data_IF_481387312283
#
_entry.id   IF_481387312283
#
_cell.length_a   1.000
_cell.length_b   1.000
_cell.length_c   1.000
_cell.angle_alpha   90.00
_cell.angle_beta   90.00
_cell.angle_gamma   90.00
#
_symmetry.space_group_name_H-M   'P 1'
#
loop_
_entity.id
_entity.type
_entity.pdbx_description
1 polymer ?
#
# COMPACT_ATOMS: atom_id res chain seq x y z
N UNK A 1 4.54 22.79 -26.95
CA UNK A 1 3.66 21.89 -27.27
C UNK A 1 3.77 20.77 -26.19
N UNK A 2 3.13 19.99 -25.98
CA UNK A 2 2.66 19.40 -24.82
C UNK A 2 3.41 17.60 -26.29
N UNK A 3 4.52 16.98 -25.59
CA UNK A 3 5.25 15.73 -26.32
C UNK A 3 4.69 14.88 -25.59
N UNK A 4 3.85 14.50 -24.86
CA UNK A 4 3.16 13.51 -23.87
C UNK A 4 2.38 12.85 -24.79
N UNK A 5 1.11 13.43 -25.73
CA UNK A 5 0.50 12.83 -26.42
C UNK A 5 0.34 13.53 -28.22
N UNK A 6 0.67 12.60 -29.01
CA UNK A 6 0.47 13.43 -30.72
C UNK A 6 -0.88 13.74 -30.76
N UNK A 7 -1.46 14.21 -31.43
CA UNK A 7 -2.66 14.90 -31.97
C UNK A 7 -3.91 13.75 -32.26
N UNK A 8 -3.76 12.71 -32.66
CA UNK A 8 -4.02 11.25 -33.28
C UNK A 8 -4.54 10.76 -32.23
N UNK A 9 -3.93 11.04 -30.68
CA UNK A 9 -3.95 9.47 -29.59
C UNK A 9 -5.60 9.35 -29.50
N UNK A 10 -6.05 8.36 -28.99
CA UNK A 10 -7.40 8.16 -28.86
C UNK A 10 -7.25 7.01 -27.63
N UNK A 11 -8.16 7.43 -26.73
CA UNK A 11 -8.70 7.34 -25.46
C UNK A 11 -9.60 6.45 -25.52
N UNK A 12 -9.26 5.39 -24.00
CA UNK A 12 -9.95 4.73 -23.96
C UNK A 12 -10.72 5.11 -22.02
N UNK A 13 -11.95 5.16 -21.85
CA UNK A 13 -12.28 5.65 -20.35
C UNK A 13 -13.75 4.97 -20.15
N UNK A 14 -13.88 4.90 -18.28
CA UNK A 14 -15.25 5.07 -17.75
C UNK A 14 -15.63 6.19 -17.69
N UNK A 15 -15.19 7.31 -17.53
CA UNK A 15 -14.76 8.41 -16.58
C UNK A 15 -14.46 9.57 -17.69
N UNK A 16 -15.26 9.84 -18.65
CA UNK A 16 -14.98 10.55 -20.40
C UNK A 16 -14.66 12.02 -19.29
N UNK A 17 -15.83 12.10 -18.69
CA UNK A 17 -15.91 14.12 -18.29
C UNK A 17 -14.60 14.81 -17.23
N UNK A 18 -13.55 13.34 -16.50
CA UNK A 18 -12.83 13.66 -15.55
C UNK A 18 -11.18 13.73 -16.75
N UNK A 19 -11.51 13.46 -17.69
CA UNK A 19 -10.64 13.15 -18.78
C UNK A 19 -10.51 14.09 -19.69
N UNK A 20 -11.84 14.62 -20.03
CA UNK A 20 -11.65 15.81 -21.17
C UNK A 20 -11.55 17.16 -20.57
N UNK A 21 -11.84 17.03 -19.00
CA UNK A 21 -11.83 18.74 -18.17
C UNK A 21 -9.87 18.26 -18.27
N UNK A 22 -9.05 17.94 -18.33
CA UNK A 22 -7.99 17.46 -17.71
C UNK A 22 -7.19 17.73 -19.19
N UNK A 23 -7.38 17.28 -20.30
CA UNK A 23 -7.28 17.62 -21.33
C UNK A 23 -7.37 19.08 -22.32
N UNK A 24 -8.43 19.42 -22.07
CA UNK A 24 -8.82 20.72 -22.10
C UNK A 24 -7.96 21.99 -21.44
N UNK A 25 -7.83 21.90 -20.13
CA UNK A 25 -6.97 22.42 -19.15
C UNK A 25 -5.38 22.20 -20.10
N UNK A 26 -4.79 21.27 -20.51
CA UNK A 26 -3.29 21.15 -20.81
C UNK A 26 -3.13 21.53 -22.14
N UNK A 27 -4.86 21.73 -23.49
CA UNK A 27 -4.74 22.41 -24.79
C UNK A 27 -4.03 21.01 -25.51
N UNK A 28 -4.54 19.99 -24.85
CA UNK A 28 -4.18 18.51 -25.44
C UNK A 28 -5.78 18.09 -26.75
N UNK A 29 -5.14 18.23 -27.77
CA UNK A 29 -6.77 17.85 -28.52
C UNK A 29 -6.39 16.00 -28.25
N UNK A 30 -7.55 15.31 -28.46
CA UNK A 30 -7.48 13.86 -28.35
C UNK A 30 -8.95 12.78 -28.19
N UNK A 31 -9.03 11.95 -28.97
CA UNK A 31 -10.69 11.45 -28.89
C UNK A 31 -10.56 10.42 -27.57
N UNK A 32 -11.79 10.65 -27.51
CA UNK A 32 -12.35 9.84 -26.39
C UNK A 32 -13.63 8.80 -26.41
N UNK A 33 -13.41 7.82 -26.09
CA UNK A 33 -14.41 6.73 -26.42
C UNK A 33 -14.95 6.18 -25.00
N UNK A 34 -15.84 5.94 -24.83
CA UNK A 34 -16.55 5.58 -23.54
C UNK A 34 -16.72 4.10 -23.34
N UNK A 35 -16.21 3.45 -22.58
CA UNK A 35 -15.69 1.88 -22.65
C UNK A 35 -16.37 1.84 -20.97
N UNK A 36 -17.59 0.19 -20.81
CA UNK A 36 -18.14 -0.10 -19.56
C UNK A 36 -17.54 -1.05 -18.80
N UNK A 37 -16.06 -2.06 -19.16
CA UNK A 37 -15.59 -2.68 -18.78
C UNK A 37 -14.02 -3.10 -19.61
N UNK A 38 -13.10 -3.86 -18.47
CA UNK A 38 -11.82 -3.95 -19.59
C UNK A 38 -10.95 -3.10 -20.12
N UNK A 39 -10.94 -2.05 -19.65
CA UNK A 39 -10.38 -0.58 -20.41
C UNK A 39 -9.11 -0.87 -20.42
N UNK A 40 -8.24 -2.00 -19.52
CA UNK A 40 -6.75 -2.08 -19.26
C UNK A 40 -6.26 -3.22 -20.49
N UNK A 41 -7.56 -3.51 -20.96
CA UNK A 41 -7.04 -4.71 -22.31
C UNK A 41 -6.63 -3.66 -23.81
N UNK A 42 -7.58 -3.01 -23.93
CA UNK A 42 -7.96 -2.03 -25.27
C UNK A 42 -6.87 -1.36 -25.77
N UNK A 43 -5.24 -1.19 -25.33
CA UNK A 43 -4.62 -0.77 -26.20
C UNK A 43 -3.53 -2.13 -26.40
N UNK A 44 -3.67 -3.22 -26.28
CA UNK A 44 -2.88 -4.44 -25.90
C UNK A 44 -3.39 -4.84 -27.21
N UNK A 45 -5.01 -4.49 -27.07
CA UNK A 45 -5.92 -5.14 -28.44
C UNK A 45 -5.67 -4.00 -29.64
N UNK A 46 -4.80 -3.09 -29.62
CA UNK A 46 -4.98 -2.03 -30.68
C UNK A 46 -6.46 -0.93 -30.33
N UNK A 47 -7.09 -1.24 -29.73
CA UNK A 47 -8.28 -0.76 -29.58
C UNK A 47 -7.94 0.94 -28.82
N UNK A 48 -7.30 1.22 -28.14
CA UNK A 48 -6.44 2.40 -27.96
C UNK A 48 -4.98 2.69 -27.99
N UNK A 49 -4.35 3.78 -27.81
CA UNK A 49 -3.21 4.22 -27.64
C UNK A 49 -2.96 4.37 -26.25
N UNK A 50 -3.80 5.28 -25.68
CA UNK A 50 -3.46 5.24 -23.60
C UNK A 50 -5.54 4.73 -23.54
N UNK A 51 -5.25 4.79 -21.90
CA UNK A 51 -6.17 4.27 -21.10
C UNK A 51 -6.15 5.68 -20.11
N UNK A 52 -7.20 6.00 -19.58
CA UNK A 52 -8.05 6.45 -18.26
C UNK A 52 -8.47 5.87 -17.45
N UNK A 53 -7.75 5.53 -16.29
CA UNK A 53 -8.86 4.46 -15.20
C UNK A 53 -7.83 4.25 -14.28
N UNK A 54 -8.83 4.15 -13.03
CA UNK A 54 -8.30 4.43 -11.40
C UNK A 54 -7.56 3.41 -11.57
N UNK A 55 -6.10 3.50 -10.90
CA UNK A 55 -5.29 2.85 -10.40
C UNK A 55 -4.61 2.44 -8.87
N UNK A 56 -4.95 1.73 -8.27
CA UNK A 56 -4.64 1.26 -6.85
C UNK A 56 -3.28 0.73 -6.47
N UNK A 57 -3.23 -0.73 -6.68
CA UNK A 57 -1.56 -1.12 -6.77
C UNK A 57 -1.37 -1.10 -7.97
N UNK A 58 -1.56 -0.87 -8.44
CA UNK A 58 -0.51 -1.13 -10.09
C UNK A 58 -0.89 -2.20 -10.86
N UNK A 59 -0.96 -3.53 -10.17
CA UNK A 59 -0.66 -4.73 -10.52
C UNK A 59 -1.41 -5.01 -11.74
N UNK A 60 -2.77 -4.57 -12.10
CA UNK A 60 -3.71 -4.71 -13.30
C UNK A 60 -2.61 -3.81 -14.58
N UNK A 61 -1.99 -2.98 -14.02
CA UNK A 61 -1.00 -2.39 -15.35
C UNK A 61 0.42 -3.18 -15.86
N UNK A 62 0.55 -3.91 -14.50
CA UNK A 62 1.91 -4.90 -14.82
C UNK A 62 1.13 -6.04 -15.59
N UNK A 63 -0.04 -6.58 -15.31
CA UNK A 63 -0.53 -7.87 -16.22
C UNK A 63 -0.65 -7.55 -17.66
N UNK A 64 -0.94 -6.12 -17.47
CA UNK A 64 -1.05 -5.78 -19.34
C UNK A 64 -0.54 -4.95 -19.72
N UNK A 65 1.25 -5.24 -19.75
CA UNK A 65 2.12 -4.22 -20.11
C UNK A 65 1.80 -2.97 -19.98
N UNK A 66 1.47 -2.21 -19.05
CA UNK A 66 1.28 -0.86 -19.15
C UNK A 66 2.10 -0.20 -18.23
N UNK A 67 2.19 0.89 -18.60
CA UNK A 67 2.58 2.13 -17.53
C UNK A 67 1.81 2.87 -17.31
N UNK A 68 2.04 3.89 -15.92
CA UNK A 68 1.54 4.83 -15.85
C UNK A 68 2.36 6.15 -16.49
N UNK A 69 1.31 6.86 -17.22
CA UNK A 69 2.16 8.14 -17.56
C UNK A 69 1.54 9.29 -17.15
N UNK A 70 0.97 9.79 -16.82
CA UNK A 70 0.50 10.94 -15.98
C UNK A 70 -1.09 10.76 -14.66
N UNK A 71 -0.81 11.48 -13.46
CA UNK A 71 -1.57 11.42 -12.73
C UNK A 71 -2.66 12.57 -13.08
N UNK A 72 -4.05 12.38 -13.08
CA UNK A 72 -4.78 12.73 -13.51
C UNK A 72 -5.59 13.59 -12.29
N UNK A 73 -5.82 12.80 -11.23
CA UNK A 73 -6.29 12.99 -10.12
C UNK A 73 -5.88 12.04 -8.91
N UNK A 74 -5.74 12.53 -7.85
CA UNK A 74 -6.06 11.58 -7.00
C UNK A 74 -7.36 11.64 -5.95
N UNK A 75 -7.59 10.07 -5.42
CA UNK A 75 -9.08 10.12 -4.95
C UNK A 75 -8.69 8.73 -3.61
N UNK A 76 -9.72 8.99 -3.11
CA UNK A 76 -9.73 8.16 -2.12
C UNK A 76 -11.09 7.80 -1.40
N UNK A 77 -11.23 6.30 -0.97
CA UNK A 77 -11.90 5.41 -0.74
C UNK A 77 -12.62 6.62 0.64
N UNK A 78 -14.20 7.04 1.02
CA UNK A 78 -14.50 7.70 2.09
C UNK A 78 -15.98 6.63 2.51
N UNK A 79 -15.91 6.33 3.33
CA UNK A 79 -17.17 5.87 4.13
C UNK A 79 -18.17 6.82 4.58
N UNK A 80 -19.57 7.07 3.66
CA UNK A 80 -20.10 8.17 4.24
C UNK A 80 -21.63 7.27 4.58
N UNK A 81 -22.56 8.32 5.94
CA UNK A 81 -22.95 8.08 6.57
C UNK A 81 -24.53 8.88 7.02
N UNK A 82 -25.88 8.70 6.96
CA UNK A 82 -26.54 9.64 7.26
C UNK A 82 -26.11 10.66 8.81
N UNK A 83 -26.53 11.70 8.58
CA UNK A 83 -26.36 12.48 9.55
C UNK A 83 -27.09 12.70 10.76
N UNK A 84 -28.26 11.87 10.54
CA UNK A 84 -29.49 11.91 11.49
C UNK A 84 -29.48 9.97 11.57
N UNK A 85 -28.32 9.76 11.94
CA UNK A 85 -28.43 8.23 12.48
C UNK A 85 -28.80 8.01 13.94
N UNK A 86 -30.08 6.61 14.49
CA UNK A 86 -30.23 6.86 15.35
C UNK A 86 -29.14 5.93 16.09
N UNK A 87 -28.91 6.06 17.54
CA UNK A 87 -27.91 5.92 18.47
C UNK A 87 -27.82 3.94 18.22
N UNK A 88 -28.67 3.29 18.30
CA UNK A 88 -28.13 2.13 18.29
C UNK A 88 -27.43 2.00 16.79
N UNK A 89 -27.42 2.30 15.50
CA UNK A 89 -26.96 2.20 14.21
C UNK A 89 -25.76 2.74 14.47
N UNK A 90 -25.66 4.15 15.31
CA UNK A 90 -24.16 5.06 15.53
C UNK A 90 -23.38 3.32 16.03
N UNK A 91 -24.03 2.85 17.10
CA UNK A 91 -22.81 1.91 17.77
C UNK A 91 -22.28 0.91 17.10
N UNK A 92 -23.23 0.82 16.05
CA UNK A 92 -23.04 -0.92 15.02
C UNK A 92 -21.54 0.33 14.12
N UNK A 93 -21.53 1.13 14.01
CA UNK A 93 -20.65 2.17 13.01
C UNK A 93 -19.89 2.27 13.75
N UNK A 94 -19.67 3.03 14.88
CA UNK A 94 -18.36 2.57 15.99
C UNK A 94 -17.74 1.54 15.76
N UNK A 95 -18.45 -0.01 15.98
CA UNK A 95 -17.59 -1.11 15.88
C UNK A 95 -17.23 -1.54 14.65
N UNK A 96 -17.80 -1.11 13.56
CA UNK A 96 -17.31 -1.52 12.42
C UNK A 96 -15.77 -0.73 12.15
N UNK A 97 -16.37 1.09 12.56
CA UNK A 97 -14.79 1.89 12.21
C UNK A 97 -13.38 1.05 13.18
N UNK A 98 -13.76 0.73 14.20
CA UNK A 98 -12.91 0.05 15.40
C UNK A 98 -12.54 -1.00 14.20
N UNK A 99 -12.92 -1.95 13.67
CA UNK A 99 -12.94 -3.31 13.16
C UNK A 99 -12.02 -2.70 11.82
N UNK A 100 -12.51 -1.99 11.11
CA UNK A 100 -11.58 -1.10 10.23
C UNK A 100 -10.74 -0.85 9.98
N UNK A 101 -10.18 0.24 10.89
CA UNK A 101 -9.14 1.15 11.67
C UNK A 101 -8.20 -0.36 12.55
N UNK A 102 -8.29 -1.28 12.86
CA UNK A 102 -7.68 -2.68 13.57
C UNK A 102 -7.06 -3.54 12.13
N UNK A 103 -7.76 -3.28 10.95
CA UNK A 103 -7.05 -4.15 9.96
C UNK A 103 -6.31 -3.47 8.80
N UNK A 104 -6.51 -1.63 8.83
CA UNK A 104 -5.61 -0.73 8.83
C UNK A 104 -4.51 -0.63 9.09
N UNK A 105 -4.62 -0.18 10.75
CA UNK A 105 -3.05 -0.42 11.33
C UNK A 105 -2.30 -1.56 11.68
N UNK A 106 -2.84 -2.69 10.72
CA UNK A 106 -1.80 -4.17 10.77
C UNK A 106 -1.51 -4.02 9.33
N UNK A 107 -2.00 -3.01 8.40
CA UNK A 107 -1.79 -3.02 7.19
C UNK A 107 0.08 -2.77 6.89
N UNK A 108 0.57 -3.56 5.98
CA UNK A 108 2.40 -3.53 6.09
C UNK A 108 2.58 -3.46 7.01
N UNK A 109 2.25 -4.06 8.73
CA UNK A 109 3.20 -4.39 9.65
C UNK A 109 3.37 -5.74 9.63
N UNK A 110 4.64 -6.27 10.10
CA UNK A 110 4.86 -7.35 10.47
C UNK A 110 5.38 -7.73 11.78
N UNK A 111 5.05 -8.64 12.50
CA UNK A 111 5.75 -9.33 13.80
C UNK A 111 7.25 -9.97 13.24
N UNK A 112 8.36 -9.37 13.81
CA UNK A 112 9.46 -9.87 13.29
C UNK A 112 9.79 -10.61 14.87
N UNK A 113 10.47 -11.92 14.87
CA UNK A 113 10.96 -12.72 15.92
C UNK A 113 12.53 -12.77 15.44
N UNK A 114 13.31 -13.02 16.22
CA UNK A 114 14.95 -13.39 15.63
C UNK A 114 15.77 -14.02 17.32
N UNK A 115 16.29 -14.76 16.92
CA UNK A 115 17.40 -15.25 17.95
C UNK A 115 18.58 -14.24 17.96
N UNK A 116 19.02 -13.25 19.11
CA UNK A 116 20.09 -12.53 19.39
C UNK A 116 21.16 -12.60 20.54
N UNK A 117 22.11 -12.96 19.85
CA UNK A 117 23.40 -12.79 20.89
C UNK A 117 23.29 -12.04 22.19
N UNK A 118 23.31 -11.79 23.37
CA UNK A 118 22.67 -10.71 24.90
C UNK A 118 23.89 -10.08 24.76
N UNK A 119 25.18 -10.82 24.16
CA UNK A 119 26.35 -9.52 24.34
C UNK A 119 25.96 -8.46 23.21
N UNK A 120 25.45 -8.56 22.28
CA UNK A 120 24.81 -7.50 21.26
C UNK A 120 23.55 -7.10 21.17
N UNK A 121 22.97 -6.96 22.17
CA UNK A 121 21.25 -7.16 22.44
C UNK A 121 21.05 -5.43 22.13
N UNK A 122 21.57 -4.75 23.35
CA UNK A 122 21.39 -3.46 23.10
C UNK A 122 21.64 -2.58 21.90
N UNK A 123 22.70 -3.83 21.14
CA UNK A 123 22.85 -2.67 19.44
C UNK A 123 21.58 -3.01 18.81
N UNK A 124 21.16 -3.94 18.76
CA UNK A 124 20.04 -4.87 18.13
C UNK A 124 18.79 -3.87 18.45
N UNK A 125 18.84 -3.84 19.72
CA UNK A 125 17.71 -2.79 20.04
C UNK A 125 17.74 -1.38 19.32
N UNK A 126 18.90 -0.93 19.54
CA UNK A 126 19.25 0.72 19.34
C UNK A 126 18.63 1.01 17.98
N UNK A 127 18.82 -0.47 16.40
CA UNK A 127 18.57 -0.43 15.38
C UNK A 127 17.13 -0.76 15.37
N UNK A 128 16.19 -1.18 15.92
CA UNK A 128 14.96 -1.45 16.00
C UNK A 128 14.11 -0.34 16.41
N UNK A 129 13.22 0.03 14.85
CA UNK A 129 12.08 1.27 15.11
C UNK A 129 11.13 0.65 15.53
N UNK A 130 11.23 0.13 16.47
CA UNK A 130 9.85 -0.79 17.05
C UNK A 130 8.84 0.62 17.79
N UNK A 131 7.66 -0.33 18.02
CA UNK A 131 6.61 0.29 18.69
C UNK A 131 6.71 1.56 19.83
N UNK A 132 7.42 0.85 20.69
CA UNK A 132 7.89 1.14 22.14
C UNK A 132 8.96 0.67 22.49
N UNK A 133 9.21 -0.89 23.11
CA UNK A 133 10.17 -1.74 23.19
C UNK A 133 10.00 -2.47 22.38
N UNK A 134 10.99 -3.87 22.10
CA UNK A 134 11.06 -5.42 21.85
C UNK A 134 11.11 -6.21 22.82
N UNK A 135 9.82 -6.83 22.92
CA UNK A 135 10.02 -8.10 24.13
C UNK A 135 11.03 -8.97 23.98
N UNK A 136 11.98 -9.58 24.74
CA UNK A 136 13.02 -10.36 25.06
C UNK A 136 12.61 -11.14 26.38
N UNK A 137 12.95 -12.18 25.32
CA UNK A 137 12.39 -13.29 25.79
C UNK A 137 13.69 -14.42 26.19
N UNK A 138 14.68 -15.21 27.35
CA UNK A 138 15.24 -15.93 27.63
C UNK A 138 15.46 -17.18 26.17
N UNK A 139 16.28 -17.53 26.23
CA UNK A 139 16.42 -19.14 25.35
C UNK A 139 17.25 -19.86 26.96
N UNK A 140 17.23 -21.41 25.97
CA UNK A 140 17.78 -21.96 26.88
C UNK A 140 19.09 -22.62 26.60
N UNK A 141 19.46 -21.81 25.62
CA UNK A 141 21.23 -20.84 25.31
C UNK A 141 21.38 -19.64 26.62
N UNK A 142 21.97 -19.65 27.14
CA UNK A 142 22.26 -18.43 28.45
C UNK A 142 22.70 -17.49 27.43
N UNK A 143 23.59 -17.56 26.33
CA UNK A 143 24.16 -16.87 26.05
C UNK A 143 23.51 -15.71 24.92
N UNK A 144 21.87 -16.81 24.49
CA UNK A 144 20.96 -16.07 23.53
C UNK A 144 19.55 -15.60 24.09
N UNK A 145 19.00 -14.89 23.25
CA UNK A 145 17.57 -14.39 23.53
C UNK A 145 17.00 -14.55 21.95
N UNK A 146 15.67 -14.40 22.21
CA UNK A 146 14.43 -14.51 21.38
C UNK A 146 14.38 -13.09 21.35
N UNK A 147 14.25 -11.95 20.20
CA UNK A 147 13.83 -10.65 20.37
C UNK A 147 12.46 -10.40 19.49
N UNK A 148 11.60 -10.24 20.03
CA UNK A 148 10.26 -9.85 19.36
C UNK A 148 9.96 -8.83 18.94
N UNK A 149 9.05 -8.09 18.07
CA UNK A 149 8.67 -6.70 17.78
C UNK A 149 7.88 -6.70 16.65
N UNK A 150 7.68 -5.18 16.40
CA UNK A 150 6.81 -5.42 15.22
C UNK A 150 7.13 -4.29 14.49
N UNK A 151 7.35 -4.10 13.08
CA UNK A 151 8.47 -3.33 11.96
C UNK A 151 7.13 -3.17 10.91
N UNK A 152 7.42 -2.08 10.54
CA UNK A 152 7.04 -1.72 8.77
C UNK A 152 7.99 -2.73 8.03
N UNK A 153 6.85 -3.51 6.80
CA UNK A 153 7.51 -4.01 5.65
C UNK A 153 8.94 -3.40 5.04
N UNK A 154 8.65 -2.25 4.91
CA UNK A 154 9.36 -1.39 4.11
C UNK A 154 11.00 -1.24 4.86
N UNK A 155 10.67 -0.67 6.48
CA UNK A 155 11.99 -0.76 7.32
C UNK A 155 12.28 -2.14 7.71
N UNK A 156 11.93 -2.94 7.64
CA UNK A 156 12.63 -4.28 8.11
C UNK A 156 13.69 -5.03 6.72
N UNK A 157 13.52 -4.82 5.73
CA UNK A 157 14.17 -4.79 4.51
C UNK A 157 15.30 -4.24 4.42
N UNK A 158 15.18 -2.51 5.15
CA UNK A 158 16.25 -1.51 5.48
C UNK A 158 17.05 -2.02 6.42
N UNK A 159 16.95 -3.10 7.61
CA UNK A 159 17.35 -3.02 8.65
C UNK A 159 17.99 -4.52 8.90
N UNK A 160 17.05 -6.06 8.03
CA UNK A 160 17.84 -7.01 7.83
C UNK A 160 19.33 -7.03 7.68
N UNK A 161 20.03 -6.55 6.93
CA UNK A 161 21.17 -6.75 6.69
C UNK A 161 22.27 -6.65 8.26
N UNK A 162 21.91 -5.26 8.56
CA UNK A 162 22.30 -4.83 9.86
C UNK A 162 22.41 -6.39 11.22
N UNK A 163 20.75 -6.07 11.23
CA UNK A 163 20.79 -7.45 12.22
C UNK A 163 21.61 -8.46 11.81
N UNK A 164 21.50 -9.48 10.79
CA UNK A 164 22.81 -10.45 10.68
C UNK A 164 23.62 -10.46 10.65
N UNK A 165 24.24 -8.83 10.24
CA UNK A 165 25.50 -8.64 10.88
C UNK A 165 25.90 -8.36 12.65
N UNK A 166 25.13 -8.50 13.04
CA UNK A 166 25.33 -7.60 14.25
C UNK A 166 24.81 -9.61 15.14
N UNK A 167 24.67 -10.58 14.50
CA UNK A 167 24.86 -12.17 14.83
C UNK A 167 23.04 -12.60 14.83
N UNK A 168 22.21 -11.44 14.58
CA UNK A 168 20.68 -12.14 14.53
C UNK A 168 21.06 -13.20 13.51
N UNK A 169 19.94 -14.25 14.43
CA UNK A 169 19.39 -16.00 13.49
C UNK A 169 18.13 -15.89 13.24
N UNK A 170 17.69 -16.70 12.94
CA UNK A 170 16.24 -17.69 12.95
C UNK A 170 14.94 -16.49 12.90
N UNK A 171 15.29 -15.54 11.98
CA UNK A 171 14.72 -14.51 11.52
C UNK A 171 13.29 -14.74 11.28
N UNK A 172 12.18 -15.07 11.89
CA UNK A 172 10.97 -15.04 11.35
C UNK A 172 10.07 -13.67 11.10
N UNK A 173 9.41 -13.71 9.94
CA UNK A 173 8.40 -12.87 9.56
C UNK A 173 7.13 -12.95 9.26
N UNK A 174 6.01 -12.71 9.99
CA UNK A 174 4.87 -12.73 10.16
C UNK A 174 4.12 -11.57 9.74
N UNK A 175 2.68 -11.71 8.83
CA UNK A 175 1.97 -11.10 8.94
C UNK A 175 0.80 -10.51 9.94
N UNK A 176 0.90 -9.43 10.23
CA UNK A 176 -0.27 -9.13 11.18
C UNK A 176 -1.81 -9.21 10.43
N UNK A 177 -2.59 -9.59 10.77
CA UNK A 177 -4.50 -9.38 10.05
C UNK A 177 -5.01 -8.19 11.02
N UNK A 178 -4.37 -8.20 12.12
CA UNK A 178 -5.37 -6.98 12.94
C UNK A 178 -4.26 -6.41 13.80
N UNK A 179 -4.19 -4.94 14.47
CA UNK A 179 -3.72 -4.47 15.71
C UNK A 179 -4.22 -3.25 15.85
N UNK A 180 -4.18 -3.71 17.57
CA UNK A 180 -5.09 -2.51 18.13
C UNK A 180 -4.01 -1.14 18.94
N UNK A 181 -4.17 -0.07 18.58
CA UNK A 181 -2.80 1.06 19.25
C UNK A 181 -3.66 1.51 19.84
#
# INVERSE_FOLDING_TARGET
RSTLFPYTTLFRSRDPGILRHFLEQHHIHAEIHVITGSVEISPGIGLADAIFDIVSSGSTLVSNNLREVEVVMKSEALLIGNKQMSDDKKAILEQMLFRFKAVKDAEDKKYVRMNAPKARLQEIIDVLPGLKSPTIIPLADEEWCSVHTVLDQKQFWEIIGKLKEMGAQGILVTPIEKMIL
#
